data_IF_978369376964
#
_entry.id   IF_978369376964
#
_cell.length_a   1.000
_cell.length_b   1.000
_cell.length_c   1.000
_cell.angle_alpha   90.00
_cell.angle_beta   90.00
_cell.angle_gamma   90.00
#
_symmetry.space_group_name_H-M   'P 1'
#
loop_
_entity.id
_entity.type
_entity.pdbx_description
1 polymer ?
#
# COMPACT_ATOMS: atom_id res chain seq x y z
N UNK A 1 55.37 -32.06 10.27
CA UNK A 1 54.16 -31.82 9.47
C UNK A 1 53.25 -31.98 10.70
N UNK A 2 52.70 -30.05 10.34
CA UNK A 2 51.78 -29.41 10.87
C UNK A 2 50.45 -29.57 10.26
N UNK A 3 49.23 -30.36 10.84
CA UNK A 3 47.85 -30.47 10.41
C UNK A 3 47.18 -29.02 10.89
N UNK A 4 46.42 -28.36 9.56
CA UNK A 4 45.77 -26.98 10.16
C UNK A 4 44.19 -27.11 11.00
N UNK A 5 44.40 -26.80 11.73
CA UNK A 5 42.60 -27.15 12.11
C UNK A 5 41.62 -26.45 11.76
N UNK A 6 40.56 -27.10 11.43
CA UNK A 6 38.97 -26.49 11.05
C UNK A 6 38.85 -25.32 11.76
N UNK A 7 39.05 -24.31 12.15
CA UNK A 7 38.17 -23.30 13.43
C UNK A 7 38.05 -21.45 12.61
N UNK A 8 37.69 -21.60 10.83
CA UNK A 8 37.61 -19.99 10.64
C UNK A 8 36.60 -20.39 9.23
N UNK A 9 35.40 -20.93 9.40
CA UNK A 9 34.79 -20.41 8.53
C UNK A 9 33.35 -20.89 8.73
N UNK A 10 32.70 -20.24 9.97
CA UNK A 10 31.33 -20.15 10.48
C UNK A 10 31.25 -19.00 10.97
N UNK A 11 31.78 -17.99 10.16
CA UNK A 11 31.70 -16.54 10.28
C UNK A 11 31.08 -15.71 9.22
N UNK A 12 31.00 -16.49 7.66
CA UNK A 12 30.46 -15.52 6.78
C UNK A 12 29.08 -16.26 6.20
N UNK A 13 28.40 -16.74 7.26
CA UNK A 13 27.12 -17.09 6.63
C UNK A 13 26.05 -16.24 7.38
N UNK A 14 26.40 -15.97 8.46
CA UNK A 14 25.21 -14.57 9.22
C UNK A 14 25.30 -13.03 9.00
N UNK A 15 25.67 -12.72 8.12
CA UNK A 15 25.65 -10.99 7.18
C UNK A 15 24.88 -11.20 5.91
N UNK A 16 23.74 -12.48 5.80
CA UNK A 16 22.87 -12.00 5.14
C UNK A 16 21.23 -12.26 5.12
N UNK A 17 21.05 -11.68 6.59
CA UNK A 17 19.54 -11.45 6.56
C UNK A 17 19.87 -9.30 6.75
N UNK A 18 20.48 -9.21 6.22
CA UNK A 18 20.38 -7.76 5.91
C UNK A 18 19.02 -7.48 5.08
N UNK A 19 18.10 -6.99 6.38
CA UNK A 19 16.36 -7.40 5.68
C UNK A 19 16.57 -6.16 5.10
N UNK A 20 16.04 -6.57 3.46
CA UNK A 20 15.60 -5.81 2.97
C UNK A 20 14.97 -5.09 3.08
N UNK A 21 14.24 -3.94 3.69
CA UNK A 21 13.20 -3.01 3.95
C UNK A 21 12.82 -2.54 2.38
N UNK A 22 12.24 -3.89 1.45
CA UNK A 22 11.55 -3.83 0.51
C UNK A 22 10.79 -2.72 0.54
N UNK A 23 10.42 -1.52 -0.05
CA UNK A 23 10.48 -1.03 -0.75
C UNK A 23 8.64 -0.83 -1.15
N UNK A 24 7.71 -0.48 -0.45
CA UNK A 24 6.11 -0.78 -0.93
C UNK A 24 6.12 -0.18 -2.38
N UNK A 25 5.42 -1.07 -3.20
CA UNK A 25 5.29 -0.84 -4.67
C UNK A 25 3.36 -0.88 -4.77
N UNK A 26 3.08 0.00 -5.24
CA UNK A 26 1.88 0.56 -5.16
C UNK A 26 1.45 0.86 -6.95
N UNK A 27 0.56 0.12 -7.27
CA UNK A 27 -0.44 0.63 -8.07
C UNK A 27 -0.83 2.04 -8.27
N UNK A 28 -0.46 3.17 -9.37
CA UNK A 28 -0.51 5.09 -9.45
C UNK A 28 -1.58 4.96 -10.39
N UNK A 29 -2.10 5.51 -10.69
CA UNK A 29 -3.19 6.58 -11.32
C UNK A 29 -4.33 7.73 -11.10
N UNK A 30 -4.39 8.12 -12.19
CA UNK A 30 -5.12 10.06 -11.23
C UNK A 30 -6.75 9.46 -11.96
N UNK A 31 -7.87 10.08 -11.40
CA UNK A 31 -8.88 9.83 -11.58
C UNK A 31 -9.23 9.24 -12.90
N UNK A 32 -10.36 7.90 -13.11
CA UNK A 32 -10.87 7.34 -14.36
C UNK A 32 -9.55 6.04 -15.06
N UNK A 33 -8.51 5.59 -14.06
CA UNK A 33 -7.80 4.85 -14.37
C UNK A 33 -8.33 3.19 -14.91
N UNK A 34 -7.99 2.98 -16.38
CA UNK A 34 -7.74 1.77 -16.90
C UNK A 34 -6.84 1.47 -16.82
N UNK A 35 -5.93 2.16 -16.77
CA UNK A 35 -4.02 1.82 -16.73
C UNK A 35 -3.08 2.35 -15.72
N UNK A 36 -2.92 1.18 -14.81
CA UNK A 36 -2.33 2.01 -13.49
C UNK A 36 -0.70 1.52 -13.38
N UNK A 37 0.23 1.80 -13.42
CA UNK A 37 1.96 2.43 -13.28
C UNK A 37 2.13 1.76 -12.30
N UNK A 38 3.02 0.98 -11.80
CA UNK A 38 4.04 0.44 -10.81
C UNK A 38 4.56 1.77 -10.24
N UNK A 39 4.36 1.99 -9.19
CA UNK A 39 4.98 3.30 -8.40
C UNK A 39 5.74 2.75 -7.24
N UNK A 40 6.88 2.77 -6.80
CA UNK A 40 7.51 3.15 -5.29
C UNK A 40 7.40 3.68 -4.69
N UNK A 41 6.77 3.50 -3.04
CA UNK A 41 6.36 4.21 -2.34
C UNK A 41 7.21 4.98 -1.61
N UNK A 42 7.17 6.26 -0.90
CA UNK A 42 7.81 7.07 0.01
C UNK A 42 7.85 5.94 0.88
N UNK A 43 9.50 6.29 1.61
CA UNK A 43 9.98 5.56 3.11
C UNK A 43 8.76 5.90 4.08
N UNK A 44 8.35 5.84 4.94
CA UNK A 44 7.68 6.82 5.66
C UNK A 44 8.57 7.22 6.74
N UNK A 45 8.12 8.42 7.57
CA UNK A 45 8.77 8.63 8.79
C UNK A 45 8.74 8.11 9.77
N UNK A 46 9.11 8.29 11.10
CA UNK A 46 9.21 7.85 12.28
C UNK A 46 7.63 7.64 12.87
N UNK A 47 7.02 8.26 12.71
CA UNK A 47 5.59 8.35 13.11
C UNK A 47 4.95 7.98 11.41
N UNK A 48 4.86 7.48 10.73
CA UNK A 48 4.27 7.12 9.72
C UNK A 48 3.97 6.09 9.36
N UNK A 49 2.96 5.38 8.62
CA UNK A 49 2.98 3.83 8.27
C UNK A 49 2.72 4.50 6.60
N UNK A 50 2.92 3.94 5.14
CA UNK A 50 2.84 3.31 3.88
C UNK A 50 2.15 2.81 3.90
N UNK A 51 1.12 2.85 2.91
CA UNK A 51 0.35 1.69 2.25
C UNK A 51 -0.10 2.56 0.51
N UNK A 52 -0.65 1.16 0.14
CA UNK A 52 -1.29 1.45 -1.24
C UNK A 52 -3.19 1.59 -0.99
N UNK A 53 -3.30 2.89 -1.63
CA UNK A 53 -4.66 2.97 -1.77
C UNK A 53 -5.57 2.80 -3.00
N UNK A 54 -6.59 2.02 -2.83
CA UNK A 54 -8.13 2.73 -3.49
C UNK A 54 -8.76 3.50 -2.88
N UNK A 55 -9.31 4.79 -3.93
CA UNK A 55 -9.99 5.47 -3.76
C UNK A 55 -11.31 5.47 -5.05
N UNK A 56 -12.47 4.70 -4.37
CA UNK A 56 -13.93 4.86 -5.33
C UNK A 56 -14.90 6.09 -4.62
N UNK A 57 -14.65 6.99 -5.97
CA UNK A 57 -15.91 8.13 -6.22
C UNK A 57 -17.50 7.82 -7.20
N UNK A 58 -17.89 9.02 -6.56
CA UNK A 58 -19.22 8.13 -7.14
C UNK A 58 -19.30 9.74 -7.75
N UNK A 59 -19.95 10.48 -8.98
CA UNK A 59 -20.05 11.77 -9.32
C UNK A 59 -21.42 12.18 -9.19
N UNK A 60 -21.97 13.01 -9.58
CA UNK A 60 -23.52 13.51 -9.44
C UNK A 60 -24.60 13.21 -10.28
N UNK A 61 -23.65 12.32 -11.45
CA UNK A 61 -23.88 11.38 -12.63
C UNK A 61 -24.10 9.90 -12.30
N UNK A 62 -23.85 9.43 -10.66
CA UNK A 62 -23.59 8.39 -10.03
C UNK A 62 -22.58 7.29 -11.45
N UNK A 63 -21.64 8.26 -12.08
CA UNK A 63 -20.98 7.26 -12.52
C UNK A 63 -19.59 7.13 -10.86
N UNK A 64 -19.14 5.75 -11.41
CA UNK A 64 -17.71 5.47 -10.18
C UNK A 64 -16.57 5.96 -10.92
N UNK A 65 -15.77 6.17 -10.07
CA UNK A 65 -14.37 6.60 -11.01
C UNK A 65 -13.52 5.88 -9.55
N UNK A 66 -12.20 5.90 -10.14
CA UNK A 66 -11.31 5.45 -9.17
C UNK A 66 -10.05 6.11 -9.56
N UNK A 67 -9.33 5.93 -8.29
CA UNK A 67 -7.92 6.62 -8.52
C UNK A 67 -7.23 6.06 -7.50
N UNK A 68 -6.05 5.42 -7.87
CA UNK A 68 -4.83 4.28 -6.88
C UNK A 68 -3.75 5.29 -6.74
N UNK A 69 -3.09 5.33 -5.76
CA UNK A 69 -2.75 5.80 -5.20
C UNK A 69 -1.24 5.19 -4.13
N UNK A 70 -0.04 5.71 -3.50
CA UNK A 70 0.96 5.53 -2.27
C UNK A 70 0.20 6.15 -1.13
N UNK A 71 0.17 6.33 0.08
CA UNK A 71 -0.51 7.21 1.23
C UNK A 71 0.43 7.27 2.04
N UNK A 72 0.63 8.19 2.76
CA UNK A 72 1.23 8.01 4.02
C UNK A 72 0.49 8.43 4.79
N UNK A 73 -0.28 7.68 6.46
CA UNK A 73 -0.76 8.31 7.59
C UNK A 73 -0.25 8.32 9.02
N UNK A 74 -0.71 8.79 9.90
CA UNK A 74 -0.37 8.19 11.29
C UNK A 74 0.15 7.43 11.63
N UNK A 75 0.89 6.56 12.60
CA UNK A 75 0.99 5.23 13.43
C UNK A 75 -0.29 5.17 13.97
N UNK A 76 -0.61 3.69 13.93
CA UNK A 76 -1.84 3.71 15.22
C UNK A 76 -3.21 4.04 15.12
N UNK A 77 -3.37 5.00 13.85
CA UNK A 77 -4.87 5.71 13.29
C UNK A 77 -5.39 4.81 12.38
N UNK A 78 -6.37 5.26 12.30
CA UNK A 78 -7.27 4.90 10.92
C UNK A 78 -6.82 5.32 9.75
N UNK A 79 -6.78 4.83 8.48
CA UNK A 79 -6.98 6.34 7.28
C UNK A 79 -8.17 6.66 7.14
N UNK A 80 -8.43 7.75 6.57
CA UNK A 80 -9.61 8.51 6.01
C UNK A 80 -9.42 9.55 4.78
N UNK A 81 -10.95 9.60 4.26
CA UNK A 81 -10.71 10.02 3.13
C UNK A 81 -10.73 11.10 3.23
N UNK A 82 -9.72 11.45 1.79
CA UNK A 82 -10.31 13.19 1.73
C UNK A 82 -11.38 13.48 1.62
N UNK A 83 -12.09 14.64 1.84
CA UNK A 83 -13.60 15.27 1.34
C UNK A 83 -13.34 16.06 0.41
N UNK A 84 -14.24 15.91 -0.95
CA UNK A 84 -14.07 16.03 -2.09
C UNK A 84 -15.64 16.34 -2.29
N UNK A 85 -15.87 17.73 -2.35
CA UNK A 85 -17.31 18.57 -2.58
C UNK A 85 -18.34 17.78 -3.77
N UNK A 86 -17.34 18.08 -5.14
CA UNK A 86 -17.94 17.69 -6.04
C UNK A 86 -18.40 15.83 -6.26
N UNK A 87 -18.35 15.12 -5.13
CA UNK A 87 -19.01 13.50 -5.39
C UNK A 87 -19.68 13.81 -4.53
N UNK A 88 -20.62 12.29 -4.67
CA UNK A 88 -22.19 12.16 -3.99
C UNK A 88 -21.56 10.91 -2.88
N UNK A 89 -20.09 10.43 -3.07
CA UNK A 89 -19.74 9.23 -2.53
C UNK A 89 -18.49 9.25 -2.30
N UNK A 90 -17.28 9.02 -1.48
CA UNK A 90 -16.14 8.42 -1.48
C UNK A 90 -16.01 6.97 -0.47
N UNK A 91 -15.44 6.40 -1.18
CA UNK A 91 -14.82 5.10 -0.34
C UNK A 91 -13.00 5.02 -0.48
N UNK A 92 -12.57 4.69 0.77
CA UNK A 92 -11.02 4.61 0.75
C UNK A 92 -10.77 3.35 1.20
N UNK A 93 -9.95 2.43 0.45
CA UNK A 93 -9.30 0.87 1.23
C UNK A 93 -8.15 1.12 0.84
N UNK A 94 -7.38 0.76 1.72
CA UNK A 94 -5.70 0.52 2.04
C UNK A 94 -5.45 -0.54 2.36
N UNK A 95 -4.00 -1.16 1.44
CA UNK A 95 -3.43 -2.35 1.71
C UNK A 95 -1.99 -2.52 1.72
N UNK A 96 -1.28 -3.23 2.47
CA UNK A 96 0.34 -3.42 2.64
C UNK A 96 1.06 -3.96 1.91
N UNK A 97 0.25 -5.03 0.85
CA UNK A 97 1.11 -5.90 0.28
C UNK A 97 1.47 -5.54 -1.69
N UNK A 98 2.68 -5.40 -2.19
CA UNK A 98 3.25 -5.02 -3.09
C UNK A 98 1.99 -4.93 -4.43
N UNK A 99 1.45 -3.55 -4.90
CA UNK A 99 0.67 -4.28 -5.67
C UNK A 99 -0.57 -4.60 -5.43
N UNK A 100 -1.12 -4.43 -4.50
CA UNK A 100 -2.70 -4.98 -3.46
C UNK A 100 -3.87 -4.22 -4.20
N UNK A 101 -3.47 -2.51 -4.47
CA UNK A 101 -4.34 -2.35 -5.22
C UNK A 101 -4.51 -2.17 -6.65
N UNK A 102 -4.18 -3.25 -7.13
CA UNK A 102 -4.25 -3.69 -8.87
C UNK A 102 -5.45 -4.27 -9.14
N UNK A 103 -6.61 -4.98 -8.04
CA UNK A 103 -7.26 -5.33 -8.23
C UNK A 103 -8.16 -4.24 -9.47
N UNK A 104 -8.68 -4.87 -10.39
CA UNK A 104 -9.62 -3.71 -11.43
C UNK A 104 -10.68 -3.39 -10.66
N UNK A 105 -11.40 -3.30 -9.84
CA UNK A 105 -12.53 -3.12 -9.67
C UNK A 105 -13.08 -3.52 -8.12
N UNK A 106 -12.83 -3.29 -7.07
CA UNK A 106 -12.59 -3.86 -5.48
C UNK A 106 -13.52 -3.55 -4.97
N UNK A 107 -14.44 -3.82 -5.14
CA UNK A 107 -15.52 -4.10 -3.82
C UNK A 107 -15.33 -5.55 -2.98
N UNK A 108 -14.29 -5.81 -3.44
CA UNK A 108 -13.85 -7.31 -3.14
C UNK A 108 -12.15 -7.36 -3.00
N UNK A 109 -11.25 -6.76 -1.99
CA UNK A 109 -9.92 -7.36 -1.87
C UNK A 109 -9.58 -8.14 -1.58
N UNK A 110 -8.22 -9.20 -2.08
CA UNK A 110 -8.09 -10.17 -1.92
C UNK A 110 -7.91 -10.01 -0.23
N UNK A 111 -8.06 -11.47 0.51
CA UNK A 111 -7.81 -11.71 1.72
C UNK A 111 -6.32 -11.34 2.20
N UNK A 112 -6.17 -10.06 2.67
CA UNK A 112 -5.16 -9.62 3.42
C UNK A 112 -5.75 -8.50 4.04
N UNK A 113 -5.28 -8.56 5.69
CA UNK A 113 -6.12 -7.91 6.76
C UNK A 113 -6.61 -6.41 6.35
N UNK A 114 -8.18 -6.53 6.02
CA UNK A 114 -8.41 -5.53 5.66
C UNK A 114 -8.78 -4.66 6.63
N UNK A 115 -8.49 -3.44 7.02
CA UNK A 115 -9.46 -2.65 7.91
C UNK A 115 -10.31 -1.51 7.02
N UNK A 116 -11.07 -2.53 6.80
CA UNK A 116 -12.45 -1.26 5.69
C UNK A 116 -13.22 -0.52 6.47
N UNK A 117 -13.08 1.13 6.79
CA UNK A 117 -14.17 1.44 7.63
C UNK A 117 -14.78 1.66 6.26
N UNK A 118 -15.88 1.71 6.14
CA UNK A 118 -16.57 2.35 4.75
C UNK A 118 -17.78 3.02 5.79
N UNK A 119 -17.26 4.95 5.99
CA UNK A 119 -18.39 5.34 6.51
C UNK A 119 -18.60 6.65 5.58
N UNK A 120 -19.96 5.67 5.29
CA UNK A 120 -21.01 6.12 4.51
C UNK A 120 -21.45 7.99 5.64
N UNK A 121 -20.78 9.02 4.83
CA UNK A 121 -21.86 10.42 5.53
C UNK A 121 -22.66 10.54 4.48
N UNK A 122 -23.73 10.67 4.17
CA UNK A 122 -24.42 11.57 3.80
C UNK A 122 -25.81 10.94 5.08
#
# INVERSE_FOLDING_TARGET
MSSPKPTVIIFFIIALVLGTSLALICKQCNVNCNDAVDEECLEPGDDQEVACLVETFKDTHNATLYQRKCVLYEKGTKFQCADYPNYTSISCVTCKENRCNAAKNSGHVARGNITANATSHI
#
